data_IF_472203156890
#
_entry.id   IF_472203156890
#
_cell.length_a   1.000
_cell.length_b   1.000
_cell.length_c   1.000
_cell.angle_alpha   90.00
_cell.angle_beta   90.00
_cell.angle_gamma   90.00
#
_symmetry.space_group_name_H-M   'P 1'
#
loop_
_entity.id
_entity.type
_entity.pdbx_description
1 polymer ?
#
# COMPACT_ATOMS: atom_id res chain seq x y z
N UNK A 1 -22.84 1.61 67.28
CA UNK A 1 -22.42 0.76 65.83
C UNK A 1 -21.65 0.81 65.25
N UNK A 2 -20.58 0.57 65.83
CA UNK A 2 -19.85 -0.03 65.90
C UNK A 2 -19.02 -1.06 64.65
N UNK A 3 -18.46 -0.52 63.74
CA UNK A 3 -17.48 -0.93 62.42
C UNK A 3 -17.04 -2.61 62.82
N UNK A 4 -17.32 -3.58 62.12
CA UNK A 4 -16.13 -4.26 62.26
C UNK A 4 -14.82 -4.40 61.44
N UNK A 5 -14.15 -5.63 62.02
CA UNK A 5 -12.68 -5.08 62.48
C UNK A 5 -11.47 -5.99 60.79
N UNK A 6 -10.51 -5.26 61.65
CA UNK A 6 -9.01 -5.35 60.55
C UNK A 6 -8.67 -7.06 59.88
N UNK A 7 -8.39 -7.53 59.59
CA UNK A 7 -6.56 -7.61 59.26
C UNK A 7 -6.26 -8.52 57.72
N UNK A 8 -5.16 -8.47 58.02
CA UNK A 8 -3.74 -7.87 57.04
C UNK A 8 -3.21 -8.90 56.27
N UNK A 9 -2.48 -8.61 54.84
CA UNK A 9 -1.08 -8.72 54.58
C UNK A 9 -0.98 -10.07 53.31
N UNK A 10 0.15 -9.63 52.41
CA UNK A 10 0.86 -10.54 51.59
C UNK A 10 0.51 -10.86 50.31
N UNK A 11 0.85 -10.10 49.46
CA UNK A 11 1.53 -10.47 48.20
C UNK A 11 2.93 -11.91 48.55
N UNK A 12 3.30 -12.90 47.52
CA UNK A 12 3.37 -12.63 46.38
C UNK A 12 2.88 -14.26 45.47
N UNK A 13 3.05 -13.96 44.08
CA UNK A 13 3.62 -14.98 43.06
C UNK A 13 3.12 -16.24 42.12
N UNK A 14 3.25 -15.41 41.15
CA UNK A 14 3.85 -16.77 40.26
C UNK A 14 2.47 -17.16 39.16
N UNK A 15 1.81 -17.19 38.05
CA UNK A 15 1.49 -18.35 36.92
C UNK A 15 1.25 -18.13 35.74
N UNK A 16 1.62 -17.88 34.39
CA UNK A 16 1.92 -17.95 33.33
C UNK A 16 0.16 -17.77 32.64
N UNK A 17 0.20 -17.21 31.22
CA UNK A 17 -1.37 -17.04 30.81
C UNK A 17 -1.12 -18.12 29.74
N UNK A 18 -2.55 -18.97 29.83
CA UNK A 18 -3.08 -19.97 28.45
C UNK A 18 -3.78 -19.25 28.04
N UNK A 19 -4.00 -19.14 26.83
CA UNK A 19 -4.95 -19.40 25.53
C UNK A 19 -6.64 -18.61 25.52
N UNK A 20 -6.82 -17.95 24.56
CA UNK A 20 -7.96 -17.61 24.07
C UNK A 20 -8.25 -16.46 22.83
N UNK A 21 -8.66 -16.62 21.53
CA UNK A 21 -8.16 -15.64 20.70
C UNK A 21 -9.70 -15.16 20.48
N UNK A 22 -9.86 -14.48 19.72
CA UNK A 22 -9.74 -13.94 18.67
C UNK A 22 -10.40 -12.36 18.76
N UNK A 23 -10.01 -12.00 16.99
CA UNK A 23 -10.52 -10.39 16.33
C UNK A 23 -9.63 -9.09 16.62
N UNK A 24 -8.43 -9.87 16.01
CA UNK A 24 -7.31 -8.14 15.97
C UNK A 24 -7.69 -7.72 14.71
N UNK A 25 -8.11 -6.68 14.67
CA UNK A 25 -7.94 -5.88 13.59
C UNK A 25 -6.68 -5.35 12.84
N UNK A 26 -5.95 -6.10 12.34
CA UNK A 26 -4.40 -5.50 11.81
C UNK A 26 -4.49 -4.41 11.25
N UNK A 27 -4.38 -3.31 12.31
CA UNK A 27 -3.82 -2.10 11.93
C UNK A 27 -1.86 -2.45 11.56
N UNK A 28 -2.10 -2.37 10.69
CA UNK A 28 -0.88 -2.15 9.82
C UNK A 28 0.76 -1.18 10.26
N UNK A 29 1.34 -1.41 11.17
CA UNK A 29 2.19 0.41 12.14
C UNK A 29 2.83 0.91 10.56
N UNK A 30 2.91 2.26 10.37
CA UNK A 30 3.54 3.08 9.74
C UNK A 30 3.27 3.58 8.98
N UNK A 31 2.88 5.03 8.79
CA UNK A 31 2.86 6.04 7.86
C UNK A 31 3.82 6.59 7.80
N UNK A 32 5.10 6.19 6.67
CA UNK A 32 6.20 7.01 6.32
C UNK A 32 5.57 7.40 5.05
N UNK A 33 5.98 8.76 4.49
CA UNK A 33 6.14 9.42 3.64
C UNK A 33 5.76 9.77 2.46
N UNK A 34 4.55 10.48 2.64
CA UNK A 34 4.30 11.52 1.00
C UNK A 34 5.78 12.06 1.01
N UNK A 35 6.49 11.52 0.13
CA UNK A 35 7.98 11.82 -0.23
C UNK A 35 7.13 12.72 -1.74
N UNK A 36 7.23 13.97 -2.12
CA UNK A 36 6.82 14.81 -2.88
C UNK A 36 7.57 14.18 -4.18
N UNK A 37 7.76 13.32 -5.05
CA UNK A 37 8.53 13.21 -6.07
C UNK A 37 8.55 14.13 -7.12
N UNK A 38 10.33 14.51 -7.07
CA UNK A 38 10.56 15.42 -8.31
C UNK A 38 10.37 15.48 -9.00
N UNK A 39 9.64 15.85 -10.04
CA UNK A 39 9.35 16.00 -11.84
C UNK A 39 10.85 15.77 -12.11
N UNK A 40 10.34 14.04 -12.33
CA UNK A 40 11.58 13.63 -13.15
C UNK A 40 11.76 14.53 -14.70
N UNK A 41 12.98 14.77 -15.07
CA UNK A 41 13.20 14.66 -16.99
C UNK A 41 12.52 13.59 -17.68
N UNK A 42 12.50 13.47 -18.76
CA UNK A 42 11.47 12.63 -19.30
C UNK A 42 12.51 11.05 -19.99
N UNK A 43 12.94 10.37 -18.52
CA UNK A 43 13.72 9.09 -18.84
C UNK A 43 12.37 8.36 -19.89
N UNK A 44 12.97 7.54 -20.83
CA UNK A 44 12.48 6.18 -21.36
C UNK A 44 10.90 6.07 -21.16
N UNK A 45 9.97 6.80 -22.41
CA UNK A 45 8.72 6.59 -22.51
C UNK A 45 8.17 4.95 -22.58
N UNK A 46 7.11 4.91 -21.81
CA UNK A 46 6.40 3.64 -22.28
C UNK A 46 5.32 3.69 -22.64
N UNK A 47 4.56 2.96 -23.62
CA UNK A 47 3.30 3.08 -23.93
C UNK A 47 2.91 1.86 -23.45
N UNK A 48 1.62 1.81 -22.93
CA UNK A 48 0.53 0.77 -22.49
C UNK A 48 -0.49 0.58 -22.89
N UNK A 49 -0.67 -0.33 -23.77
CA UNK A 49 -1.85 -0.96 -24.78
C UNK A 49 -3.10 -1.95 -24.12
N UNK A 50 -4.03 -1.93 -24.41
CA UNK A 50 -4.66 -3.13 -24.48
C UNK A 50 -4.92 -4.19 -25.82
N UNK A 51 -5.35 -5.10 -25.52
CA UNK A 51 -5.63 -5.88 -26.57
C UNK A 51 -7.37 -6.16 -26.61
N UNK A 52 -7.86 -5.84 -25.44
CA UNK A 52 -9.46 -5.82 -25.05
C UNK A 52 -10.11 -4.72 -26.09
N UNK A 53 -11.39 -5.22 -26.84
CA UNK A 53 -12.02 -4.11 -27.33
C UNK A 53 -13.04 -3.17 -26.47
N UNK A 54 -12.61 -3.24 -25.38
CA UNK A 54 -13.62 -2.60 -24.09
C UNK A 54 -12.84 -1.78 -23.71
N UNK A 55 -14.09 -0.54 -23.28
CA UNK A 55 -13.21 0.71 -23.38
C UNK A 55 -12.47 0.65 -21.73
N UNK A 56 -12.82 -0.38 -20.91
CA UNK A 56 -12.55 -0.28 -19.53
C UNK A 56 -11.51 -0.25 -19.04
N UNK A 57 -10.50 -0.35 -19.92
CA UNK A 57 -8.77 -0.27 -19.55
C UNK A 57 -8.68 1.48 -20.29
N UNK A 58 -9.03 2.40 -20.51
CA UNK A 58 -8.88 3.50 -20.87
C UNK A 58 -8.12 4.28 -20.19
N UNK A 59 -8.31 4.26 -18.52
CA UNK A 59 -7.74 5.17 -17.74
C UNK A 59 -6.38 4.55 -17.47
N UNK A 60 -5.90 2.96 -18.13
CA UNK A 60 -3.99 2.70 -17.98
C UNK A 60 -3.76 2.78 -18.78
N UNK A 61 -4.70 2.59 -20.20
CA UNK A 61 -3.94 2.87 -21.20
C UNK A 61 -3.36 4.02 -21.52
N UNK A 62 -1.86 4.37 -22.41
CA UNK A 62 -1.47 5.36 -22.55
C UNK A 62 0.11 5.44 -22.54
N UNK A 63 0.47 6.69 -22.77
CA UNK A 63 1.89 7.13 -22.33
C UNK A 63 2.31 7.23 -20.54
N UNK A 64 3.05 6.60 -20.56
CA UNK A 64 3.99 6.59 -19.24
C UNK A 64 5.51 7.04 -19.46
N UNK A 65 6.00 7.95 -18.31
CA UNK A 65 7.41 8.28 -18.30
C UNK A 65 7.76 7.93 -17.32
N UNK A 66 9.05 7.56 -17.17
CA UNK A 66 10.23 7.26 -15.95
C UNK A 66 9.98 8.00 -15.35
N UNK A 67 9.71 7.66 -13.77
CA UNK A 67 9.55 8.99 -12.87
C UNK A 67 10.72 8.45 -11.68
N UNK A 68 10.63 7.36 -11.53
CA UNK A 68 11.93 6.71 -10.48
C UNK A 68 12.06 5.03 -10.37
N UNK A 69 11.95 4.40 -9.38
CA UNK A 69 12.89 2.89 -9.30
C UNK A 69 12.20 2.80 -8.09
N UNK A 70 11.45 1.75 -8.01
CA UNK A 70 10.70 0.26 -6.82
C UNK A 70 11.48 -1.46 -6.90
N UNK A 71 11.51 -1.66 -5.88
CA UNK A 71 11.99 -2.66 -5.67
C UNK A 71 13.07 -3.37 -7.02
N UNK A 72 14.06 -2.35 -7.37
CA UNK A 72 15.23 -2.62 -8.54
C UNK A 72 14.92 -2.64 -9.78
N UNK A 73 13.18 -2.42 -10.21
CA UNK A 73 12.52 -2.03 -11.13
C UNK A 73 12.07 -0.31 -11.79
N UNK A 74 11.99 0.23 -12.75
CA UNK A 74 11.78 1.44 -13.05
C UNK A 74 10.12 1.42 -12.63
N UNK A 75 10.10 2.89 -12.09
CA UNK A 75 8.60 3.25 -11.87
C UNK A 75 8.20 4.12 -13.25
N UNK A 76 7.12 3.86 -13.43
CA UNK A 76 6.75 4.92 -14.65
C UNK A 76 5.38 5.76 -14.29
N UNK A 77 5.31 6.89 -14.11
CA UNK A 77 4.17 7.74 -14.32
C UNK A 77 3.07 8.35 -15.31
N UNK A 78 2.07 7.96 -15.59
CA UNK A 78 1.11 8.69 -16.85
C UNK A 78 0.85 9.66 -17.22
N UNK A 79 1.52 10.39 -18.42
CA UNK A 79 1.74 11.43 -18.85
C UNK A 79 0.34 11.84 -19.61
N UNK A 80 -0.94 11.16 -19.74
CA UNK A 80 -1.86 11.65 -20.69
C UNK A 80 -3.28 11.67 -18.76
N UNK A 81 -3.56 12.93 -19.26
CA UNK A 81 -4.43 13.06 -18.30
C UNK A 81 -5.77 12.44 -18.31
N UNK A 82 -6.45 11.83 -17.13
CA UNK A 82 -7.74 11.45 -17.56
C UNK A 82 -8.94 12.10 -17.41
N UNK A 83 -9.64 12.38 -18.75
CA UNK A 83 -10.62 13.31 -18.76
C UNK A 83 -11.62 13.31 -17.76
N UNK A 84 -12.15 14.17 -16.60
CA UNK A 84 -13.12 14.19 -15.79
C UNK A 84 -11.96 13.67 -14.16
N UNK A 85 -11.21 13.22 -14.24
CA UNK A 85 -10.18 12.82 -13.31
C UNK A 85 -8.75 13.30 -12.99
N UNK A 86 -8.68 14.68 -12.98
CA UNK A 86 -7.69 15.44 -13.83
C UNK A 86 -6.32 15.15 -12.30
N UNK A 87 -7.07 15.17 -11.40
CA UNK A 87 -6.25 14.61 -9.74
C UNK A 87 -5.74 13.52 -9.74
N UNK A 88 -6.05 12.40 -10.53
CA UNK A 88 -5.88 11.17 -10.60
C UNK A 88 -4.69 10.63 -11.24
N UNK A 89 -3.51 10.44 -10.50
CA UNK A 89 -2.45 10.05 -11.11
C UNK A 89 -2.34 9.26 -11.58
N UNK A 90 -1.70 7.99 -12.52
CA UNK A 90 -1.66 6.47 -12.94
C UNK A 90 -0.04 6.33 -12.11
N UNK A 91 0.57 5.56 -11.77
CA UNK A 91 1.61 4.88 -11.85
C UNK A 91 1.30 3.42 -11.81
N UNK A 92 2.92 2.98 -13.14
CA UNK A 92 2.74 1.61 -13.04
C UNK A 92 4.19 1.34 -12.40
N UNK A 93 4.17 0.12 -11.54
CA UNK A 93 5.82 0.00 -10.50
C UNK A 93 5.34 -1.46 -10.33
N UNK A 94 6.80 -2.23 -10.19
CA UNK A 94 6.81 -3.36 -9.84
C UNK A 94 6.94 -3.87 -8.32
N UNK A 95 6.22 -4.79 -7.65
CA UNK A 95 6.18 -5.07 -6.41
C UNK A 95 6.97 -6.74 -6.07
N UNK A 96 7.82 -6.85 -5.21
CA UNK A 96 8.75 -7.85 -5.01
C UNK A 96 7.59 -9.08 -4.29
N UNK A 97 8.65 -10.30 -4.22
CA UNK A 97 7.79 -11.23 -3.14
C UNK A 97 7.59 -11.15 -1.72
N UNK A 98 7.86 -10.02 -0.67
CA UNK A 98 7.95 -9.65 0.57
C UNK A 98 6.67 -10.01 0.88
N UNK A 99 5.85 -9.89 0.51
CA UNK A 99 4.36 -10.33 1.00
C UNK A 99 4.02 -11.51 0.21
N UNK A 100 4.97 -12.17 -0.34
CA UNK A 100 4.28 -13.66 -0.96
C UNK A 100 4.39 -13.31 -2.42
N UNK A 101 4.71 -14.47 -3.35
CA UNK A 101 5.02 -14.73 -4.45
C UNK A 101 3.35 -14.59 -5.16
N UNK A 102 2.79 -14.42 -4.79
CA UNK A 102 1.04 -13.92 -5.07
C UNK A 102 0.94 -12.73 -5.49
N UNK A 103 1.44 -11.44 -4.52
CA UNK A 103 1.84 -10.09 -4.48
C UNK A 103 3.02 -9.82 -5.55
N UNK A 104 3.67 -10.70 -6.13
CA UNK A 104 4.35 -10.13 -6.89
C UNK A 104 4.30 -9.46 -8.00
N UNK A 105 4.87 -9.20 -9.35
CA UNK A 105 4.73 -8.52 -10.50
C UNK A 105 4.89 -7.25 -10.80
N UNK A 106 3.96 -6.32 -11.54
CA UNK A 106 3.48 -5.31 -12.25
C UNK A 106 2.34 -4.35 -11.87
N UNK A 107 1.97 -3.20 -11.19
CA UNK A 107 0.65 -2.67 -10.20
C UNK A 107 0.45 -1.50 -11.10
N UNK A 108 -0.45 -1.47 -10.87
CA UNK A 108 -1.43 -0.30 -11.48
C UNK A 108 -1.73 0.52 -10.16
N UNK A 109 -1.66 1.93 -9.56
CA UNK A 109 -1.87 2.43 -8.79
C UNK A 109 -1.94 4.31 -8.91
N UNK A 110 -2.36 4.73 -7.36
CA UNK A 110 -2.65 6.10 -7.74
C UNK A 110 -1.11 7.01 -7.19
N UNK A 111 -0.64 5.71 -6.47
CA UNK A 111 0.65 6.28 -5.44
C UNK A 111 1.38 4.47 -5.59
N UNK A 112 3.04 4.80 -6.05
CA UNK A 112 3.73 3.91 -5.91
C UNK A 112 3.45 2.97 -4.16
N UNK A 113 3.48 1.84 -3.80
CA UNK A 113 2.96 0.97 -2.58
C UNK A 113 1.90 2.27 -1.70
N UNK A 114 0.49 2.16 -2.68
CA UNK A 114 -0.48 2.81 -2.11
C UNK A 114 -1.39 1.93 -2.31
N UNK A 115 -2.22 2.25 -1.15
CA UNK A 115 -3.33 1.04 -1.00
C UNK A 115 -4.55 1.12 -2.33
N UNK A 116 -4.44 2.25 -2.79
CA UNK A 116 -5.42 1.61 -4.40
C UNK A 116 -4.61 1.39 -5.24
N UNK A 117 -5.15 0.37 -5.27
CA UNK A 117 -4.67 -0.78 -6.64
C UNK A 117 -5.51 -0.71 -7.62
N UNK A 118 -5.38 -0.61 -9.16
CA UNK A 118 -5.99 -0.84 -10.14
C UNK A 118 -6.50 -2.45 -10.75
N UNK A 119 -5.21 -2.63 -11.08
CA UNK A 119 -4.64 -3.73 -11.42
C UNK A 119 -3.38 -4.35 -11.60
N UNK A 120 -2.83 -5.82 -11.82
CA UNK A 120 -2.00 -6.54 -11.86
C UNK A 120 -1.65 -7.36 -13.11
#
# INVERSE_FOLDING_TARGET
>A
WLKPPQDPGMRPQNGAPVGGMAAGGVKRPGDMAGGAAKKAAPGAAIVVSTQSAKDETGTLVGNYSETGTNHGKKVYQKMDKIVGFEDVNVFLYYWDERDGADFSGWWFGDQVGGSQVWAR
#
